data_IF_726590917377
#
_entry.id   IF_726590917377
#
_cell.length_a   1.000
_cell.length_b   1.000
_cell.length_c   1.000
_cell.angle_alpha   90.00
_cell.angle_beta   90.00
_cell.angle_gamma   90.00
#
_symmetry.space_group_name_H-M   'P 1'
#
loop_
_entity.id
_entity.type
_entity.pdbx_description
1 polymer ?
#
# COMPACT_ATOMS: atom_id res chain seq x y z
N UNK A 1 -28.59 5.97 4.98
CA UNK A 1 -27.84 6.09 3.88
C UNK A 1 -26.18 5.39 3.99
N UNK A 2 -25.55 4.55 4.08
CA UNK A 2 -24.46 4.07 4.83
C UNK A 2 -23.80 3.92 3.38
N UNK A 3 -22.42 4.87 3.29
CA UNK A 3 -21.59 5.20 2.24
C UNK A 3 -20.43 3.94 2.79
N UNK A 4 -20.36 2.90 1.38
CA UNK A 4 -19.17 1.39 1.50
C UNK A 4 -17.83 2.24 1.53
N UNK A 5 -17.24 1.72 2.67
CA UNK A 5 -15.59 2.20 2.32
C UNK A 5 -15.17 1.45 1.36
N UNK A 6 -13.98 2.14 0.62
CA UNK A 6 -13.28 1.55 -0.12
C UNK A 6 -12.67 0.18 0.42
N UNK A 7 -13.00 -0.95 -0.01
CA UNK A 7 -12.60 -2.35 0.06
C UNK A 7 -11.66 -2.42 -0.55
N UNK A 8 -10.67 -1.80 -0.48
CA UNK A 8 -9.22 -2.63 -1.30
C UNK A 8 -8.88 -3.73 -0.69
N UNK A 9 -9.25 -5.17 -1.17
CA UNK A 9 -8.64 -5.97 -0.67
C UNK A 9 -9.86 -6.98 0.29
N UNK A 10 -11.17 -7.82 -0.71
CA UNK A 10 -11.88 -9.00 -0.31
C UNK A 10 -10.96 -10.05 -0.70
N UNK A 11 -9.90 -10.50 0.35
CA UNK A 11 -9.25 -11.71 1.01
C UNK A 11 -9.91 -12.64 -0.05
N UNK A 12 -8.87 -12.77 -0.85
CA UNK A 12 -8.07 -13.90 -1.59
C UNK A 12 -7.16 -14.70 -0.70
N UNK A 13 -7.18 -14.81 -0.05
CA UNK A 13 -6.62 -15.86 0.81
C UNK A 13 -4.77 -15.61 1.42
N UNK A 14 -4.21 -14.99 0.40
CA UNK A 14 -2.85 -14.29 0.12
C UNK A 14 -2.14 -13.29 0.44
N UNK A 15 -2.83 -12.57 1.07
CA UNK A 15 -2.03 -11.11 2.11
C UNK A 15 -2.58 -10.58 2.98
N UNK A 16 -1.98 -10.65 3.99
CA UNK A 16 -2.33 -9.38 5.17
C UNK A 16 -3.62 -8.34 4.60
N UNK A 17 -4.39 -7.79 5.74
CA UNK A 17 -5.16 -6.76 5.14
C UNK A 17 -4.30 -5.50 5.60
N UNK A 18 -4.25 -4.76 4.62
CA UNK A 18 -3.23 -3.27 4.80
C UNK A 18 -4.26 -1.76 4.79
N UNK A 19 -5.77 -1.97 5.68
CA UNK A 19 -6.16 -0.81 5.83
C UNK A 19 -5.99 0.33 6.72
N UNK A 20 -4.95 -0.47 7.38
CA UNK A 20 -4.52 0.35 8.47
C UNK A 20 -2.74 0.53 8.39
N UNK A 21 -2.20 0.35 7.31
CA UNK A 21 -0.92 0.18 7.23
C UNK A 21 -0.27 1.41 7.15
N UNK A 22 -1.15 2.89 7.17
CA UNK A 22 -0.27 3.93 6.72
C UNK A 22 0.00 4.23 8.61
N UNK A 23 -0.90 4.05 9.06
CA UNK A 23 -0.60 4.21 10.60
C UNK A 23 0.93 3.56 11.15
N UNK A 24 1.11 2.52 10.69
CA UNK A 24 2.45 1.89 10.89
C UNK A 24 3.53 2.80 10.45
N UNK A 25 3.54 3.54 9.83
CA UNK A 25 4.69 4.71 9.34
C UNK A 25 5.86 4.21 9.02
N UNK A 26 5.52 3.67 8.39
CA UNK A 26 7.11 3.06 7.32
C UNK A 26 7.13 3.97 6.57
N UNK A 27 8.48 4.41 6.03
CA UNK A 27 9.22 5.51 5.32
C UNK A 27 8.74 4.66 3.93
N UNK A 28 8.29 5.94 3.00
CA UNK A 28 8.37 5.08 1.68
C UNK A 28 9.43 4.07 0.73
N UNK A 29 10.82 4.34 1.09
CA UNK A 29 12.02 3.75 0.42
C UNK A 29 11.47 2.06 1.11
N UNK A 30 11.32 1.99 2.70
CA UNK A 30 10.33 0.35 3.32
C UNK A 30 9.56 0.20 2.33
N UNK A 31 8.42 0.99 2.00
CA UNK A 31 7.37 0.48 1.61
C UNK A 31 7.03 0.15 0.16
N UNK A 32 8.39 0.53 -0.87
CA UNK A 32 9.24 0.36 -2.50
C UNK A 32 9.80 -0.58 -2.15
N UNK A 33 10.78 -1.27 -1.00
CA UNK A 33 11.44 -2.48 -0.93
C UNK A 33 10.80 -3.50 -0.58
N UNK A 34 9.42 -3.11 0.02
CA UNK A 34 7.98 -3.98 0.34
C UNK A 34 7.90 -4.57 -1.31
N UNK A 35 6.86 -3.84 -1.62
CA UNK A 35 6.46 -4.37 -3.39
C UNK A 35 7.85 -4.98 -4.05
N UNK A 36 9.09 -4.37 -4.10
CA UNK A 36 9.82 -5.08 -5.43
C UNK A 36 10.86 -6.15 -4.71
N UNK A 37 11.03 -6.31 -3.43
CA UNK A 37 12.24 -7.33 -2.78
C UNK A 37 11.03 -7.44 -1.70
N UNK A 38 10.07 -8.24 -1.30
CA UNK A 38 9.66 -8.18 0.12
C UNK A 38 10.54 -8.99 1.00
N UNK A 39 11.36 -10.23 0.17
CA UNK A 39 12.21 -10.94 0.60
C UNK A 39 13.67 -10.36 1.69
N UNK A 40 13.56 -9.37 1.24
CA UNK A 40 14.75 -8.66 1.99
C UNK A 40 14.14 -8.46 3.11
N UNK A 41 12.90 -8.21 3.55
CA UNK A 41 12.28 -7.97 4.90
C UNK A 41 12.16 -9.12 5.64
N UNK A 42 11.20 -10.10 4.48
CA UNK A 42 10.59 -11.25 4.97
C UNK A 42 11.12 -12.25 4.20
N UNK A 43 11.99 -12.93 4.40
CA UNK A 43 12.56 -14.09 3.51
C UNK A 43 11.64 -15.14 3.69
N UNK A 44 10.55 -15.21 4.41
CA UNK A 44 9.45 -16.59 3.89
C UNK A 44 7.93 -15.56 3.14
N UNK A 45 8.17 -14.62 2.69
CA UNK A 45 7.11 -13.80 1.51
C UNK A 45 6.82 -14.74 0.47
N UNK A 46 5.53 -14.98 0.60
CA UNK A 46 4.81 -15.26 -0.55
C UNK A 46 4.49 -13.66 -1.58
N UNK A 47 4.74 -12.71 -1.32
CA UNK A 47 4.89 -11.51 -1.67
C UNK A 47 5.19 -11.79 -3.17
N UNK A 48 4.78 -11.62 -4.36
CA UNK A 48 5.46 -11.55 -5.39
C UNK A 48 6.14 -10.07 -5.53
N UNK A 49 7.63 -9.85 -6.03
CA UNK A 49 7.84 -8.83 -6.49
C UNK A 49 7.36 -8.12 -7.80
N UNK A 50 6.94 -6.75 -7.61
CA UNK A 50 6.38 -6.08 -8.44
C UNK A 50 7.23 -4.79 -9.42
N UNK A 51 8.49 -6.18 -10.04
CA UNK A 51 9.63 -5.16 -11.00
C UNK A 51 8.89 -4.51 -12.38
N UNK A 52 7.78 -4.57 -12.65
CA UNK A 52 7.08 -4.11 -14.03
C UNK A 52 6.79 -2.17 -13.79
N UNK A 53 6.27 -1.93 -12.15
CA UNK A 53 6.20 -0.68 -11.75
C UNK A 53 7.21 -0.02 -12.33
N UNK A 54 7.00 1.15 -13.00
CA UNK A 54 7.92 2.39 -12.95
C UNK A 54 8.57 3.38 -11.33
N UNK A 55 9.13 3.87 -11.53
CA UNK A 55 9.53 5.02 -10.04
C UNK A 55 7.95 5.65 -9.72
N UNK A 56 7.07 6.62 -10.99
CA UNK A 56 6.40 7.13 -10.52
C UNK A 56 5.34 6.05 -9.51
N UNK A 57 4.65 4.96 -10.23
CA UNK A 57 3.87 4.11 -10.01
C UNK A 57 4.75 3.81 -8.61
N UNK A 58 5.49 3.37 -8.43
CA UNK A 58 5.96 2.81 -6.99
C UNK A 58 5.84 3.99 -5.68
N UNK A 59 6.35 5.46 -6.24
CA UNK A 59 6.05 6.41 -5.39
C UNK A 59 4.26 6.79 -5.08
N UNK A 60 3.38 6.77 -6.14
CA UNK A 60 2.29 6.83 -5.54
C UNK A 60 1.68 5.69 -5.15
N UNK A 61 2.09 4.56 -5.37
CA UNK A 61 1.35 3.25 -4.58
C UNK A 61 2.06 4.00 -2.96
N UNK A 62 3.24 3.53 -2.81
CA UNK A 62 3.94 4.09 -1.60
C UNK A 62 2.96 5.17 -0.73
N UNK A 63 2.63 6.37 -1.65
CA UNK A 63 2.00 7.30 -1.02
C UNK A 63 0.54 6.92 -0.72
N UNK A 64 -0.03 6.11 -1.39
CA UNK A 64 -1.52 5.90 -1.35
C UNK A 64 -1.33 4.88 -0.12
N UNK A 65 -0.61 3.70 0.29
CA UNK A 65 0.03 2.83 1.51
C UNK A 65 0.05 3.33 2.63
N UNK A 66 0.96 4.39 2.50
CA UNK A 66 1.12 5.17 3.23
C UNK A 66 0.09 6.51 4.09
N UNK A 67 -1.23 6.92 3.39
CA UNK A 67 -2.25 7.53 3.18
C UNK A 67 -3.06 6.21 4.35
N UNK A 68 -2.98 5.17 4.10
CA UNK A 68 -4.13 3.67 4.68
C UNK A 68 -4.42 4.36 5.90
N UNK A 69 -5.60 4.21 6.42
CA UNK A 69 -5.99 4.16 8.38
C UNK A 69 -6.17 5.78 8.58
N UNK A 70 -5.60 6.92 7.42
CA UNK A 70 -6.09 8.12 8.19
C UNK A 70 -6.98 8.81 7.37
N UNK A 71 -8.05 9.21 8.82
CA UNK A 71 -9.48 9.58 8.66
C UNK A 71 -9.69 11.34 7.94
N UNK A 72 -8.34 11.93 7.24
CA UNK A 72 -8.41 13.07 7.09
C UNK A 72 -6.60 13.32 5.93
N UNK A 73 -6.73 12.08 5.20
CA UNK A 73 -5.88 12.30 4.01
C UNK A 73 -6.80 12.83 2.76
N UNK A 74 -5.99 13.59 2.13
CA UNK A 74 -6.34 14.66 1.09
C UNK A 74 -6.04 13.94 0.19
N UNK A 75 -6.95 13.09 -1.12
CA UNK A 75 -6.98 12.13 -1.41
C UNK A 75 -6.45 12.89 -2.99
N UNK A 76 -4.62 12.65 -3.39
CA UNK A 76 -3.85 12.71 -4.10
C UNK A 76 -4.22 12.60 -5.30
N UNK A 77 -5.49 12.27 -5.97
CA UNK A 77 -6.24 12.38 -7.08
C UNK A 77 -7.42 13.17 -7.46
N UNK A 78 -7.11 14.40 -6.55
CA UNK A 78 -8.05 14.98 -6.47
C UNK A 78 -7.42 16.12 -6.38
N UNK A 79 -6.68 16.48 -8.08
CA UNK A 79 -6.70 17.87 -8.36
C UNK A 79 -8.00 19.18 -8.34
N UNK A 80 -7.82 20.01 -7.78
CA UNK A 80 -8.50 21.13 -8.08
C UNK A 80 -8.91 21.47 -8.74
#
# INVERSE_FOLDING_TARGET
MHRMPHSLWNGGKVGPDLSEEGLVGHSEHWLIVQFLNSKAHFPASLMPDFTSLTKAQQHDLAQYVSSLGRKDWPDPTKSQ
#
